data_IF_465088246487
#
_entry.id   IF_465088246487
#
_cell.length_a   1.000
_cell.length_b   1.000
_cell.length_c   1.000
_cell.angle_alpha   90.00
_cell.angle_beta   90.00
_cell.angle_gamma   90.00
#
_symmetry.space_group_name_H-M   'P 1'
#
loop_
_entity.id
_entity.type
_entity.pdbx_description
1 polymer ?
#
# COMPACT_ATOMS: atom_id res chain seq x y z
N UNK A 1 49.83 -24.79 34.41
CA UNK A 1 50.13 -24.79 32.89
C UNK A 1 48.33 -25.67 32.50
N UNK A 2 47.99 -25.91 32.60
CA UNK A 2 46.91 -26.79 32.15
C UNK A 2 45.90 -25.98 32.42
N UNK A 3 45.31 -25.32 33.05
CA UNK A 3 43.83 -24.50 33.41
C UNK A 3 43.28 -23.29 32.78
N UNK A 4 44.59 -22.74 31.80
CA UNK A 4 44.13 -21.29 30.99
C UNK A 4 43.92 -22.43 29.91
N UNK A 5 43.85 -23.38 29.49
CA UNK A 5 43.33 -23.85 28.11
C UNK A 5 42.00 -24.42 28.15
N UNK A 6 42.09 -25.33 29.26
CA UNK A 6 40.47 -25.77 29.43
C UNK A 6 39.52 -24.61 29.63
N UNK A 7 39.67 -23.57 30.27
CA UNK A 7 38.59 -22.48 30.30
C UNK A 7 38.48 -21.76 28.86
N UNK A 8 39.58 -21.27 28.25
CA UNK A 8 39.16 -21.27 27.00
C UNK A 8 38.26 -22.24 25.61
N UNK A 9 38.83 -23.39 25.92
CA UNK A 9 38.20 -24.46 25.23
C UNK A 9 36.88 -24.65 25.46
N UNK A 10 36.58 -24.27 26.80
CA UNK A 10 35.02 -24.07 27.46
C UNK A 10 34.25 -22.64 26.73
N UNK A 11 35.27 -21.70 26.71
CA UNK A 11 34.33 -20.24 26.54
C UNK A 11 34.34 -20.89 24.73
N UNK A 12 34.67 -21.00 24.15
CA UNK A 12 34.97 -21.32 22.47
C UNK A 12 33.70 -22.32 22.42
N UNK A 13 33.25 -23.13 22.83
CA UNK A 13 32.50 -24.61 22.63
C UNK A 13 31.07 -23.55 23.53
N UNK A 14 30.90 -22.57 24.18
CA UNK A 14 29.53 -22.13 24.63
C UNK A 14 29.29 -20.98 23.87
N UNK A 15 30.66 -20.43 23.23
CA UNK A 15 30.34 -19.50 21.99
C UNK A 15 29.66 -19.96 20.51
N UNK A 16 30.32 -21.15 20.43
CA UNK A 16 29.66 -22.04 19.22
C UNK A 16 28.14 -22.67 19.94
N UNK A 17 28.05 -22.91 21.16
CA UNK A 17 26.58 -23.42 21.28
C UNK A 17 25.57 -22.27 21.21
N UNK A 18 26.10 -20.70 21.54
CA UNK A 18 24.82 -19.69 21.68
C UNK A 18 25.07 -19.23 20.19
N UNK A 19 26.12 -20.00 19.33
CA UNK A 19 25.78 -19.39 17.39
C UNK A 19 24.98 -20.24 16.64
N UNK A 20 25.56 -21.65 17.25
CA UNK A 20 23.95 -22.80 16.87
C UNK A 20 22.78 -22.42 17.38
N UNK A 21 22.45 -22.13 18.63
CA UNK A 21 21.14 -21.61 18.78
C UNK A 21 20.49 -20.39 18.18
N UNK A 22 20.89 -19.41 17.98
CA UNK A 22 21.29 -18.10 16.95
C UNK A 22 20.69 -18.73 15.94
N UNK A 23 21.17 -19.64 15.52
CA UNK A 23 20.89 -20.03 13.81
C UNK A 23 19.83 -21.13 13.74
N UNK A 24 19.87 -21.76 14.61
CA UNK A 24 18.39 -22.72 14.78
C UNK A 24 17.39 -21.56 15.26
N UNK A 25 17.30 -20.76 15.77
CA UNK A 25 16.18 -19.92 16.15
C UNK A 25 15.71 -18.85 14.85
N UNK A 26 17.19 -18.48 13.97
CA UNK A 26 16.90 -17.52 12.63
C UNK A 26 16.07 -19.03 11.31
N UNK A 27 16.68 -20.24 11.60
CA UNK A 27 15.78 -21.60 10.72
C UNK A 27 14.78 -21.86 10.57
N UNK A 28 13.93 -21.09 12.43
CA UNK A 28 13.03 -21.90 12.54
C UNK A 28 12.38 -20.91 12.54
N UNK A 29 12.43 -19.50 12.29
CA UNK A 29 11.70 -18.14 12.06
C UNK A 29 11.78 -18.29 10.43
N UNK A 30 12.40 -18.48 9.70
CA UNK A 30 11.71 -18.74 8.19
C UNK A 30 11.44 -19.67 7.31
N UNK A 31 11.46 -21.19 8.43
CA UNK A 31 10.33 -21.88 7.89
C UNK A 31 9.17 -21.69 8.56
N UNK A 32 8.87 -20.86 9.37
CA UNK A 32 7.19 -20.27 10.21
C UNK A 32 7.02 -19.11 8.67
N UNK A 33 8.09 -18.37 8.25
CA UNK A 33 8.06 -17.01 7.38
C UNK A 33 7.24 -18.37 6.21
N UNK A 34 7.62 -19.36 5.48
CA UNK A 34 7.71 -20.32 4.72
C UNK A 34 6.30 -21.10 4.50
N UNK A 35 5.74 -21.22 6.25
CA UNK A 35 4.43 -21.96 6.61
C UNK A 35 3.38 -21.03 6.34
N UNK A 36 3.30 -19.75 6.72
CA UNK A 36 2.85 -18.59 6.91
C UNK A 36 2.23 -18.49 5.10
N UNK A 37 2.94 -18.23 4.66
CA UNK A 37 2.77 -17.86 3.16
C UNK A 37 1.95 -19.16 2.46
N UNK A 38 1.84 -19.96 2.91
CA UNK A 38 1.29 -21.41 2.41
C UNK A 38 -0.06 -21.72 2.73
N UNK A 39 -0.48 -20.95 3.75
CA UNK A 39 -1.37 -21.28 4.70
C UNK A 39 -2.48 -20.00 4.60
N UNK A 40 -2.01 -19.17 3.64
CA UNK A 40 -2.95 -17.78 3.50
C UNK A 40 -3.95 -17.71 1.92
N UNK A 41 -4.16 -19.40 1.55
CA UNK A 41 -5.16 -19.92 0.44
C UNK A 41 -5.95 -20.89 1.27
N UNK A 42 -6.86 -20.04 2.37
CA UNK A 42 -8.23 -20.40 2.85
C UNK A 42 -8.74 -20.20 4.08
N UNK A 43 -9.82 -19.68 4.19
CA UNK A 43 -10.63 -19.33 5.20
C UNK A 43 -10.88 -18.47 6.22
N UNK A 44 -11.99 -17.04 5.97
CA UNK A 44 -12.38 -16.60 6.73
C UNK A 44 -12.47 -16.74 8.50
N UNK A 45 -12.65 -15.35 8.92
CA UNK A 45 -13.23 -15.88 10.84
C UNK A 45 -12.63 -15.48 11.77
N UNK A 46 -12.91 -14.39 12.69
CA UNK A 46 -13.08 -14.31 14.00
C UNK A 46 -12.04 -15.05 15.45
N UNK A 47 -10.87 -13.70 15.71
CA UNK A 47 -11.59 -13.27 16.74
C UNK A 47 -9.94 -12.65 17.33
N UNK A 48 -10.57 -11.64 18.34
CA UNK A 48 -9.88 -10.68 18.97
C UNK A 48 -9.07 -11.54 20.41
N UNK A 49 -7.84 -11.35 20.31
CA UNK A 49 -7.04 -11.42 21.61
C UNK A 49 -6.12 -10.65 22.08
N UNK A 50 -5.63 -9.99 22.69
CA UNK A 50 -5.34 -8.54 23.52
C UNK A 50 -3.77 -9.45 24.23
N UNK A 51 -2.96 -8.77 23.74
CA UNK A 51 -1.84 -8.84 24.84
C UNK A 51 -0.85 -7.44 25.09
N UNK A 52 -1.26 -6.50 25.70
CA UNK A 52 0.02 -6.00 26.44
C UNK A 52 0.87 -6.81 26.99
N UNK A 53 2.21 -6.63 26.19
CA UNK A 53 3.70 -6.77 26.74
C UNK A 53 5.00 -5.48 27.03
N UNK A 54 3.99 -4.86 28.38
CA UNK A 54 5.39 -4.37 28.69
C UNK A 54 6.81 -4.96 28.95
N UNK A 55 7.34 -4.39 28.20
CA UNK A 55 9.00 -5.12 27.89
C UNK A 55 9.55 -3.78 27.60
N UNK A 56 9.77 -3.02 29.00
CA UNK A 56 11.01 -2.22 29.40
C UNK A 56 12.45 -2.92 28.76
N UNK A 57 13.09 -2.33 27.57
CA UNK A 57 14.28 -2.78 27.08
C UNK A 57 14.83 -1.72 27.76
N UNK A 58 15.46 -1.45 28.94
CA UNK A 58 16.94 -1.08 28.90
C UNK A 58 17.65 -1.36 27.86
N UNK A 59 18.45 -0.40 27.91
CA UNK A 59 19.67 -0.57 26.72
C UNK A 59 20.48 -1.01 27.42
N UNK A 60 20.98 -2.20 26.18
CA UNK A 60 22.05 -3.02 27.27
C UNK A 60 23.04 -2.99 26.07
N UNK A 61 24.15 -2.00 26.14
CA UNK A 61 25.11 -1.01 25.04
C UNK A 61 26.10 -2.08 25.92
N UNK A 62 26.42 -3.36 25.05
CA UNK A 62 27.48 -4.50 25.12
C UNK A 62 28.89 -3.42 24.87
N UNK A 63 29.51 -3.09 25.79
CA UNK A 63 30.97 -2.78 25.33
C UNK A 63 31.74 -3.66 25.74
N UNK A 64 32.65 -4.14 24.58
CA UNK A 64 33.80 -5.18 25.08
C UNK A 64 34.91 -5.00 24.19
N UNK A 65 36.11 -4.10 25.25
CA UNK A 65 37.36 -3.99 25.06
C UNK A 65 38.24 -5.06 24.65
N UNK A 66 38.48 -4.89 22.85
CA UNK A 66 39.81 -6.19 23.24
C UNK A 66 40.19 -5.12 21.88
N UNK A 67 41.52 -4.80 21.69
CA UNK A 67 42.26 -4.50 20.75
C UNK A 67 42.85 -5.60 20.08
N UNK A 68 42.63 -5.85 19.03
CA UNK A 68 42.85 -6.95 18.37
C UNK A 68 42.37 -6.52 16.82
N UNK A 69 42.65 -7.10 15.54
CA UNK A 69 42.44 -6.24 14.06
C UNK A 69 41.07 -7.39 14.18
N UNK A 70 41.07 -8.37 14.56
CA UNK A 70 40.07 -9.04 15.09
C UNK A 70 38.48 -8.74 15.45
N UNK A 71 38.90 -7.61 16.31
CA UNK A 71 37.68 -7.12 16.98
C UNK A 71 37.14 -5.94 16.37
N UNK A 72 37.66 -5.58 15.26
CA UNK A 72 37.39 -4.32 14.46
C UNK A 72 36.27 -5.32 13.38
N UNK A 73 36.75 -6.34 13.08
CA UNK A 73 35.55 -7.23 11.96
C UNK A 73 34.48 -7.72 12.37
N UNK A 74 34.58 -7.62 13.80
CA UNK A 74 33.35 -8.28 14.27
C UNK A 74 32.17 -7.37 14.65
N UNK A 75 33.03 -6.20 15.29
CA UNK A 75 32.80 -4.93 15.43
C UNK A 75 31.85 -3.93 14.28
N UNK A 76 32.26 -4.01 12.89
CA UNK A 76 31.75 -3.84 11.43
C UNK A 76 30.04 -5.23 11.81
N UNK A 77 30.43 -6.37 11.79
CA UNK A 77 29.37 -7.52 11.55
C UNK A 77 28.27 -7.07 12.53
N UNK A 78 28.25 -6.39 13.42
CA UNK A 78 27.47 -6.12 14.78
C UNK A 78 26.29 -4.75 14.17
N UNK A 79 27.72 -3.94 13.81
CA UNK A 79 27.01 -2.57 13.03
C UNK A 79 25.89 -3.25 11.93
N UNK A 80 26.40 -3.55 11.50
CA UNK A 80 25.83 -4.06 9.76
C UNK A 80 24.49 -5.08 9.97
N UNK A 81 24.50 -5.68 11.35
CA UNK A 81 23.38 -6.69 11.87
C UNK A 81 22.27 -5.33 12.62
N UNK A 82 23.13 -4.44 13.18
CA UNK A 82 21.92 -3.49 13.74
C UNK A 82 21.55 -2.27 12.95
N UNK A 83 22.08 -2.15 11.68
CA UNK A 83 21.62 -1.15 10.94
C UNK A 83 20.44 -2.15 9.44
N UNK A 84 20.90 -3.60 9.83
CA UNK A 84 19.96 -4.25 8.79
C UNK A 84 18.62 -4.80 9.85
N UNK A 85 18.45 -4.79 11.20
CA UNK A 85 17.57 -4.38 11.83
C UNK A 85 16.78 -3.12 12.13
N UNK A 86 17.45 -2.04 11.87
CA UNK A 86 16.70 -0.58 11.92
C UNK A 86 15.91 -0.77 10.71
N UNK A 87 16.89 -1.24 9.65
CA UNK A 87 16.00 -0.54 8.06
C UNK A 87 15.05 -1.59 7.64
N UNK A 88 15.03 -3.01 8.55
CA UNK A 88 13.98 -3.58 8.02
C UNK A 88 12.63 -3.30 8.86
N UNK A 89 12.79 -2.52 10.00
CA UNK A 89 11.65 -2.35 11.24
C UNK A 89 11.32 -0.55 10.24
N UNK A 90 12.24 0.00 9.79
CA UNK A 90 11.76 1.25 9.04
C UNK A 90 10.68 0.88 7.87
N UNK A 91 11.55 0.21 6.74
CA UNK A 91 10.89 -0.79 5.78
C UNK A 91 9.43 -1.29 6.11
N UNK A 92 9.22 -1.79 6.91
CA UNK A 92 7.34 -2.35 7.01
C UNK A 92 6.95 -1.01 7.48
N UNK A 93 7.27 -0.01 8.10
CA UNK A 93 6.60 1.14 8.88
C UNK A 93 5.95 1.79 7.18
N UNK A 94 6.82 1.86 6.33
CA UNK A 94 7.18 2.62 4.73
C UNK A 94 6.07 1.66 4.49
N UNK A 95 6.08 0.56 4.51
CA UNK A 95 5.59 -0.42 3.40
C UNK A 95 4.16 -0.31 3.92
N UNK A 96 3.64 -0.03 5.06
CA UNK A 96 1.87 -0.02 5.19
C UNK A 96 1.50 1.66 4.43
N UNK A 97 2.57 2.63 4.51
CA UNK A 97 2.32 4.05 4.25
C UNK A 97 1.91 3.86 2.39
N UNK A 98 3.16 3.22 1.86
CA UNK A 98 2.45 3.30 0.63
C UNK A 98 1.76 2.76 0.02
N UNK A 99 1.38 1.00 0.51
CA UNK A 99 0.19 0.19 0.22
C UNK A 99 -0.98 0.87 0.58
N UNK A 100 -1.19 1.78 1.43
CA UNK A 100 -2.28 3.03 1.76
C UNK A 100 -2.70 4.03 0.58
N UNK A 101 -1.22 4.48 0.33
CA UNK A 101 -1.11 5.42 -1.01
C UNK A 101 -2.30 4.75 -2.13
N UNK A 102 -1.21 3.88 -2.55
CA UNK A 102 -1.65 2.95 -4.20
C UNK A 102 -3.17 2.77 -3.97
N UNK A 103 -3.47 1.84 -2.95
CA UNK A 103 -4.91 1.58 -2.59
C UNK A 103 -5.84 2.59 -2.87
N UNK A 104 -5.97 4.10 -1.83
CA UNK A 104 -6.41 5.23 -2.20
C UNK A 104 -6.19 5.42 -3.28
N UNK A 105 -5.16 5.72 -4.86
CA UNK A 105 -5.19 5.86 -5.74
C UNK A 105 -5.85 5.01 -6.60
N UNK A 106 -6.11 3.74 -6.19
CA UNK A 106 -6.89 2.89 -7.07
C UNK A 106 -8.40 2.72 -6.62
N UNK A 107 -8.59 3.13 -5.22
CA UNK A 107 -9.69 3.36 -5.17
C UNK A 107 -10.53 4.69 -5.92
N UNK A 108 -9.54 6.13 -5.98
CA UNK A 108 -9.71 7.06 -6.99
C UNK A 108 -10.38 7.02 -8.56
N UNK A 109 -9.58 6.16 -8.89
CA UNK A 109 -9.44 5.59 -10.37
C UNK A 109 -10.76 5.10 -10.59
N UNK A 110 -10.81 4.02 -10.30
CA UNK A 110 -12.21 3.32 -10.08
C UNK A 110 -13.39 4.01 -9.76
N UNK A 111 -13.65 4.97 -8.51
CA UNK A 111 -14.60 5.80 -8.36
C UNK A 111 -14.55 6.89 -9.87
N UNK A 112 -13.57 7.04 -10.26
CA UNK A 112 -13.84 7.89 -11.71
C UNK A 112 -14.11 7.20 -12.91
N UNK A 113 -13.78 5.94 -12.99
CA UNK A 113 -14.20 5.10 -13.80
C UNK A 113 -15.86 4.44 -13.94
N UNK A 114 -16.06 4.36 -12.25
CA UNK A 114 -17.54 4.15 -12.08
C UNK A 114 -18.72 5.60 -12.49
N UNK A 115 -17.91 6.58 -12.04
CA UNK A 115 -18.33 7.67 -12.55
C UNK A 115 -18.79 8.38 -14.12
N UNK A 116 -17.61 8.06 -15.31
CA UNK A 116 -18.29 7.67 -16.16
C UNK A 116 -19.10 6.95 -16.94
N UNK A 117 -19.39 5.78 -16.41
CA UNK A 117 -20.60 4.62 -16.53
C UNK A 117 -21.74 5.39 -15.98
N UNK A 118 -21.47 5.54 -14.77
CA UNK A 118 -23.32 6.20 -14.14
C UNK A 118 -23.55 7.54 -15.23
N UNK A 119 -22.63 8.64 -16.07
CA UNK A 119 -22.69 9.35 -16.82
C UNK A 119 -23.47 9.20 -18.03
N UNK A 120 -22.74 8.05 -19.00
CA UNK A 120 -23.03 7.22 -19.66
C UNK A 120 -24.72 7.01 -19.39
N UNK A 121 -24.79 5.91 -18.64
CA UNK A 121 -25.98 5.13 -18.59
C UNK A 121 -27.27 6.38 -18.23
N UNK A 122 -26.63 7.52 -17.53
CA UNK A 122 -28.04 8.75 -17.53
C UNK A 122 -28.56 9.42 -18.74
N UNK A 123 -26.92 9.42 -19.73
CA UNK A 123 -27.21 9.82 -21.19
C UNK A 123 -27.83 8.84 -21.78
N UNK A 124 -27.44 7.78 -21.87
CA UNK A 124 -28.27 6.61 -22.64
C UNK A 124 -30.01 6.24 -22.24
N UNK A 125 -30.16 6.12 -21.14
CA UNK A 125 -31.64 6.78 -20.33
C UNK A 125 -32.25 7.71 -20.89
N UNK A 126 -32.01 8.70 -20.82
CA UNK A 126 -32.27 9.85 -21.17
C UNK A 126 -33.01 9.98 -22.67
N UNK A 127 -31.57 9.54 -23.73
CA UNK A 127 -31.73 9.51 -25.12
C UNK A 127 -33.20 8.29 -25.59
N UNK A 128 -33.26 7.37 -24.77
CA UNK A 128 -34.07 5.99 -24.95
C UNK A 128 -35.71 6.57 -24.78
N UNK A 129 -35.70 7.09 -23.18
CA UNK A 129 -37.07 7.61 -22.64
C UNK A 129 -37.76 8.97 -23.58
N UNK A 130 -36.28 9.75 -23.92
CA UNK A 130 -36.85 10.45 -25.58
C UNK A 130 -37.61 10.03 -26.83
N UNK A 131 -36.54 9.23 -27.00
CA UNK A 131 -37.29 8.35 -28.64
C UNK A 131 -38.99 7.51 -28.19
N UNK A 132 -38.55 7.29 -27.09
CA UNK A 132 -40.20 6.45 -26.27
C UNK A 132 -41.02 7.23 -25.99
N UNK A 133 -40.75 8.50 -25.55
CA UNK A 133 -41.71 9.30 -26.24
C UNK A 133 -42.35 9.71 -27.35
N UNK A 134 -41.44 10.16 -28.09
CA UNK A 134 -41.87 10.44 -29.72
C UNK A 134 -42.49 8.82 -30.42
N UNK A 135 -42.45 7.96 -30.34
CA UNK A 135 -43.41 6.31 -30.29
C UNK A 135 -44.77 6.81 -29.68
N UNK A 136 -44.40 6.79 -28.65
CA UNK A 136 -45.84 6.66 -27.70
C UNK A 136 -46.92 8.04 -28.23
N UNK A 137 -46.07 9.13 -28.28
CA UNK A 137 -47.34 9.98 -29.01
C UNK A 137 -47.17 9.75 -30.56
N UNK A 138 -46.35 9.05 -31.42
CA UNK A 138 -46.97 8.42 -32.69
C UNK A 138 -48.38 7.47 -32.81
N UNK A 139 -48.23 7.01 -32.02
CA UNK A 139 -49.32 5.52 -31.55
C UNK A 139 -50.34 6.18 -31.04
N UNK A 140 -50.42 7.11 -30.32
CA UNK A 140 -51.51 7.95 -29.81
C UNK A 140 -51.63 7.20 -28.62
N UNK A 141 -50.71 6.75 -28.00
CA UNK A 141 -51.10 5.26 -27.00
C UNK A 141 -50.69 6.40 -25.67
N UNK A 142 -50.68 7.68 -25.02
CA UNK A 142 -50.43 8.65 -24.39
C UNK A 142 -52.18 8.49 -23.26
N UNK A 143 -51.36 8.13 -22.34
CA UNK A 143 -52.56 8.20 -20.76
C UNK A 143 -51.61 8.94 -19.81
N UNK A 144 -52.62 9.57 -18.96
CA UNK A 144 -52.21 10.31 -17.92
C UNK A 144 -51.03 10.00 -17.31
N UNK A 145 -50.85 8.34 -16.57
CA UNK A 145 -50.03 8.13 -16.63
C UNK A 145 -48.70 7.45 -17.14
N UNK A 146 -48.61 7.40 -17.95
CA UNK A 146 -48.00 7.57 -19.24
C UNK A 146 -46.78 8.97 -19.61
N UNK A 147 -47.89 9.45 -19.57
CA UNK A 147 -47.28 11.02 -19.69
C UNK A 147 -46.28 11.84 -18.77
N UNK A 148 -46.85 11.38 -17.24
CA UNK A 148 -46.06 11.71 -16.24
C UNK A 148 -45.21 10.83 -15.47
N UNK A 149 -45.38 9.49 -16.03
CA UNK A 149 -44.10 8.88 -16.07
C UNK A 149 -42.79 9.03 -16.87
N UNK A 150 -43.44 9.49 -18.27
CA UNK A 150 -42.39 10.23 -19.17
C UNK A 150 -41.77 11.18 -18.67
N UNK A 151 -42.74 12.56 -18.15
CA UNK A 151 -42.25 14.00 -17.82
C UNK A 151 -41.30 13.61 -16.80
N UNK A 152 -41.59 12.63 -15.83
CA UNK A 152 -40.58 12.34 -14.77
C UNK A 152 -39.10 11.72 -15.09
N UNK A 153 -39.26 10.86 -15.91
CA UNK A 153 -37.79 10.14 -16.41
C UNK A 153 -37.04 10.97 -17.32
N UNK A 154 -37.94 12.23 -18.13
CA UNK A 154 -37.17 13.02 -19.04
C UNK A 154 -36.74 14.53 -17.80
N UNK A 155 -37.15 14.69 -16.45
CA UNK A 155 -37.10 15.85 -15.85
C UNK A 155 -35.56 15.57 -15.40
N UNK A 156 -34.81 16.51 -16.17
CA UNK A 156 -33.24 16.71 -16.25
C UNK A 156 -32.55 15.95 -14.92
N UNK A 157 -31.71 14.87 -15.10
CA UNK A 157 -30.61 14.49 -14.56
C UNK A 157 -29.24 15.37 -14.11
N UNK A 158 -29.75 16.04 -13.66
CA UNK A 158 -28.47 17.29 -12.76
C UNK A 158 -26.69 16.62 -13.34
N UNK A 159 -26.43 16.70 -14.42
CA UNK A 159 -25.32 15.88 -15.15
C UNK A 159 -24.05 16.77 -14.50
N UNK A 160 -24.82 18.04 -14.47
CA UNK A 160 -23.44 19.26 -13.78
C UNK A 160 -22.17 19.08 -12.51
N UNK A 161 -23.15 18.19 -11.74
CA UNK A 161 -22.76 17.77 -10.14
C UNK A 161 -21.86 16.50 -10.57
N UNK A 162 -21.91 15.71 -11.64
CA UNK A 162 -20.98 14.36 -11.59
C UNK A 162 -19.82 14.71 -12.83
N UNK A 163 -20.11 15.59 -13.49
CA UNK A 163 -18.78 16.25 -14.13
C UNK A 163 -18.20 16.79 -13.64
N UNK A 164 -18.85 17.88 -12.15
CA UNK A 164 -18.04 18.57 -11.33
C UNK A 164 -17.11 17.49 -10.67
N UNK A 165 -17.28 16.70 -10.24
CA UNK A 165 -17.13 15.42 -9.20
C UNK A 165 -16.02 15.04 -10.31
N UNK A 166 -16.22 14.35 -11.60
CA UNK A 166 -15.01 13.88 -12.33
C UNK A 166 -14.04 14.61 -12.21
N UNK A 167 -14.06 16.34 -12.30
CA UNK A 167 -13.41 17.17 -12.68
C UNK A 167 -12.38 17.03 -11.53
N UNK A 168 -13.17 16.97 -10.13
CA UNK A 168 -12.52 17.82 -8.73
C UNK A 168 -11.23 16.08 -8.86
N UNK A 169 -12.09 14.45 -9.18
CA UNK A 169 -11.03 13.30 -9.02
C UNK A 169 -9.75 13.11 -9.77
N UNK A 170 -9.93 14.02 -11.45
CA UNK A 170 -9.11 13.75 -11.96
C UNK A 170 -7.91 14.72 -11.64
N UNK A 171 -8.45 15.76 -11.18
CA UNK A 171 -7.11 16.69 -10.73
C UNK A 171 -6.46 16.04 -9.30
N UNK A 172 -7.26 15.60 -8.14
CA UNK A 172 -6.54 14.79 -7.02
C UNK A 172 -5.71 13.54 -7.87
N UNK A 173 -6.42 12.76 -8.75
CA UNK A 173 -5.18 11.76 -9.91
C UNK A 173 -3.91 12.34 -9.96
N UNK A 174 -4.08 13.36 -10.69
CA UNK A 174 -2.45 14.08 -11.61
C UNK A 174 -2.00 14.97 -10.90
N UNK A 175 -2.16 15.37 -9.43
CA UNK A 175 -1.60 16.91 -8.51
C UNK A 175 -0.58 16.65 -8.38
N UNK A 176 -0.25 15.05 -7.97
CA UNK A 176 1.31 14.27 -7.07
C UNK A 176 1.82 13.70 -7.71
N UNK A 177 2.79 13.96 -8.92
CA UNK A 177 3.19 13.58 -9.76
C UNK A 177 4.94 13.13 -9.23
N UNK A 178 4.77 14.40 -8.50
CA UNK A 178 5.85 14.56 -7.64
C UNK A 178 6.48 12.99 -6.84
N UNK A 179 5.13 12.79 -6.29
CA UNK A 179 5.47 11.55 -5.00
C UNK A 179 5.71 10.58 -5.96
N UNK A 180 5.13 10.07 -7.20
CA UNK A 180 5.57 9.15 -7.88
C UNK A 180 7.17 8.71 -8.33
N UNK A 181 7.87 10.00 -8.55
CA UNK A 181 9.08 10.23 -8.86
C UNK A 181 9.93 10.18 -7.34
N UNK A 182 9.11 10.57 -6.31
CA UNK A 182 9.97 10.00 -5.25
C UNK A 182 10.03 8.87 -4.94
N UNK A 183 9.00 8.26 -4.94
CA UNK A 183 8.95 6.89 -4.91
C UNK A 183 9.72 5.90 -6.01
N UNK A 184 9.68 6.44 -7.03
CA UNK A 184 10.91 5.60 -7.78
C UNK A 184 12.14 5.78 -7.25
N UNK A 185 12.33 7.18 -6.91
CA UNK A 185 13.44 6.83 -6.63
C UNK A 185 14.03 6.77 -4.79
N UNK A 186 12.96 6.40 -3.79
CA UNK A 186 13.23 5.56 -2.82
C UNK A 186 13.68 4.31 -3.41
N UNK A 187 12.82 3.79 -4.51
CA UNK A 187 12.62 2.22 -4.65
C UNK A 187 14.31 1.89 -5.32
N UNK A 188 14.68 2.64 -5.85
CA UNK A 188 16.08 2.77 -6.53
C UNK A 188 16.92 2.75 -5.67
N UNK A 189 17.08 3.83 -4.84
CA UNK A 189 18.06 3.99 -3.36
C UNK A 189 18.05 2.18 -2.80
N UNK A 190 16.90 1.94 -2.38
CA UNK A 190 16.60 0.84 -1.52
C UNK A 190 17.25 -0.51 -1.80
N UNK A 191 17.41 -0.33 -3.58
CA UNK A 191 17.62 -1.65 -4.21
C UNK A 191 19.38 -1.33 -4.19
N UNK A 192 19.99 -0.20 -4.45
CA UNK A 192 21.09 -0.12 -4.42
C UNK A 192 21.78 -0.14 -2.78
N UNK A 193 20.83 -0.31 -2.10
CA UNK A 193 21.40 -0.52 -0.76
C UNK A 193 21.22 -2.06 0.16
N UNK A 194 20.70 -2.65 -1.01
CA UNK A 194 20.17 -3.78 -0.67
C UNK A 194 21.66 -4.92 -1.31
N UNK A 195 21.75 -4.08 -2.60
CA UNK A 195 23.73 -4.65 -2.98
C UNK A 195 24.66 -4.25 -2.52
N UNK A 196 24.50 -3.02 -2.07
CA UNK A 196 25.76 -2.98 -1.09
C UNK A 196 26.14 -3.63 0.02
N UNK A 197 24.90 -4.00 0.98
CA UNK A 197 24.69 -4.58 2.31
C UNK A 197 25.20 -5.97 1.31
N UNK A 198 24.75 -6.53 0.55
CA UNK A 198 25.22 -8.22 -0.10
C UNK A 198 26.69 -8.29 -0.40
N UNK A 199 27.31 -7.05 -0.81
CA UNK A 199 28.14 -7.14 -1.14
C UNK A 199 29.61 -6.43 -0.09
N UNK A 200 28.75 -5.90 0.86
CA UNK A 200 29.64 -6.17 2.08
C UNK A 200 29.96 -7.01 3.22
N UNK A 201 28.92 -7.47 3.08
CA UNK A 201 28.88 -9.05 3.79
C UNK A 201 29.64 -10.13 2.90
N UNK A 202 29.00 -10.55 2.15
CA UNK A 202 30.73 -10.88 1.19
C UNK A 202 32.17 -10.32 1.38
N UNK A 203 32.34 -9.63 1.33
CA UNK A 203 33.61 -8.97 1.51
C UNK A 203 34.04 -9.60 2.76
N UNK A 204 33.39 -9.03 3.77
CA UNK A 204 33.12 -9.57 5.19
C UNK A 204 33.76 -11.17 5.49
N UNK A 205 33.15 -11.35 4.73
CA UNK A 205 32.92 -13.24 4.90
C UNK A 205 33.96 -13.70 4.50
N UNK A 206 34.10 -13.42 2.94
CA UNK A 206 35.57 -14.55 2.24
C UNK A 206 36.59 -13.86 1.87
N UNK A 207 36.77 -12.47 1.82
CA UNK A 207 37.80 -11.78 1.59
C UNK A 207 38.59 -11.30 2.64
N UNK A 208 40.47 -11.83 2.38
CA UNK A 208 41.35 -11.20 3.78
C UNK A 208 41.56 -9.81 3.42
N UNK A 209 40.61 -8.93 3.41
CA UNK A 209 41.11 -7.33 3.10
C UNK A 209 42.04 -7.12 4.06
N UNK A 210 42.67 -6.03 3.99
CA UNK A 210 43.43 -5.03 4.60
C UNK A 210 42.87 -4.11 5.56
N UNK A 211 42.88 -3.24 6.50
CA UNK A 211 42.39 -2.38 6.92
C UNK A 211 41.92 -1.08 6.63
N UNK A 212 42.55 -0.55 5.38
CA UNK A 212 42.61 0.56 4.30
C UNK A 212 41.66 0.48 3.71
N UNK A 213 41.64 -0.63 3.19
CA UNK A 213 40.34 -0.81 1.84
C UNK A 213 39.20 -1.72 2.92
N UNK A 214 39.15 -1.84 3.78
CA UNK A 214 38.20 -1.92 4.77
C UNK A 214 37.23 -0.98 5.20
N UNK A 215 38.38 0.08 5.22
CA UNK A 215 37.61 1.51 5.72
C UNK A 215 36.75 2.12 4.33
N UNK A 216 37.78 2.35 3.62
CA UNK A 216 37.36 2.72 2.04
C UNK A 216 35.74 1.88 1.77
N UNK A 217 35.89 0.66 1.92
CA UNK A 217 34.61 -0.12 1.60
C UNK A 217 33.06 0.44 2.90
N UNK A 218 33.52 0.75 3.67
CA UNK A 218 32.89 1.14 4.68
C UNK A 218 32.45 2.32 4.68
N UNK A 219 32.70 3.55 4.15
CA UNK A 219 32.39 4.65 3.76
C UNK A 219 31.70 4.90 2.31
N UNK A 220 32.09 3.76 1.33
CA UNK A 220 31.16 3.60 0.16
C UNK A 220 29.70 2.75 0.55
N UNK A 221 29.75 2.19 1.49
CA UNK A 221 28.61 1.41 2.04
C UNK A 221 28.01 2.61 2.90
N UNK A 222 28.12 3.35 3.89
CA UNK A 222 27.81 4.37 4.68
C UNK A 222 27.14 5.74 3.47
N UNK A 223 27.82 6.00 2.66
CA UNK A 223 27.43 6.98 1.35
C UNK A 223 26.20 6.38 1.13
N UNK A 224 25.97 5.24 0.44
CA UNK A 224 25.04 4.73 -0.32
C UNK A 224 23.65 4.51 0.81
N UNK A 225 23.95 3.99 2.69
CA UNK A 225 23.02 3.87 2.85
C UNK A 225 22.55 5.48 3.42
N UNK A 226 23.19 6.69 3.24
CA UNK A 226 22.65 7.80 3.66
C UNK A 226 22.00 8.30 2.92
N UNK A 227 22.04 7.76 1.63
CA UNK A 227 21.38 8.07 0.27
C UNK A 227 20.08 7.32 0.35
N UNK A 228 19.91 6.41 1.04
CA UNK A 228 18.21 5.67 0.91
C UNK A 228 17.86 6.20 2.24
N UNK A 229 18.46 6.27 3.28
CA UNK A 229 17.75 6.71 4.42
C UNK A 229 17.70 8.42 3.98
N UNK A 230 17.85 9.01 3.25
CA UNK A 230 17.52 10.38 2.97
C UNK A 230 16.38 10.06 2.10
N UNK A 231 16.75 9.41 1.20
CA UNK A 231 15.12 9.06 0.46
C UNK A 231 13.55 8.72 0.61
N UNK A 232 14.10 7.76 1.62
CA UNK A 232 13.07 7.62 2.78
C UNK A 232 12.58 8.73 3.37
N UNK A 233 13.11 9.17 4.50
CA UNK A 233 12.90 10.74 5.25
C UNK A 233 11.68 11.64 4.43
N UNK A 234 12.30 11.78 3.12
CA UNK A 234 11.64 12.77 2.23
C UNK A 234 10.24 12.17 1.85
N UNK A 235 10.23 10.87 1.49
CA UNK A 235 8.61 10.54 0.87
C UNK A 235 8.00 10.06 2.34
N UNK A 236 8.75 9.48 3.61
CA UNK A 236 8.03 9.58 4.82
C UNK A 236 7.04 11.04 5.46
N UNK A 237 7.92 11.83 4.51
CA UNK A 237 7.82 13.42 5.26
C UNK A 237 6.48 14.08 4.27
N UNK A 238 6.43 13.00 2.82
CA UNK A 238 5.82 14.14 1.90
C UNK A 238 4.26 13.06 1.62
N UNK A 239 4.50 11.89 1.78
CA UNK A 239 2.88 11.06 1.88
C UNK A 239 1.64 11.16 2.69
N UNK A 240 2.42 11.39 3.99
CA UNK A 240 1.09 11.46 5.18
C UNK A 240 0.42 12.61 4.60
N UNK A 241 0.48 13.42 4.24
CA UNK A 241 0.45 14.86 3.57
C UNK A 241 -0.27 14.73 2.58
N UNK A 242 0.00 13.81 1.55
CA UNK A 242 -0.74 13.56 0.71
C UNK A 242 -1.76 12.45 0.56
N UNK A 243 -1.57 11.47 1.25
CA UNK A 243 -2.88 10.95 1.62
C UNK A 243 -3.68 11.30 2.20
N UNK A 244 -3.75 12.38 3.32
CA UNK A 244 -4.82 12.85 3.77
C UNK A 244 -5.34 13.69 3.45
N UNK A 245 -4.99 14.70 2.10
CA UNK A 245 -5.80 15.14 1.18
C UNK A 245 -6.81 14.18 0.00
N UNK A 246 -5.85 13.13 -0.59
CA UNK A 246 -6.27 12.23 -1.37
C UNK A 246 -7.58 11.25 -0.61
N UNK A 247 -7.38 11.63 0.90
CA UNK A 247 -8.30 10.40 1.56
C UNK A 247 -9.46 11.30 1.81
N UNK A 248 -9.67 12.70 2.09
CA UNK A 248 -10.76 13.55 1.82
C UNK A 248 -11.33 13.80 0.55
N UNK A 249 -10.89 13.87 -0.57
CA UNK A 249 -11.75 13.85 -1.63
C UNK A 249 -11.96 12.50 -1.86
N UNK A 250 -11.54 11.27 -1.65
CA UNK A 250 -12.12 10.41 -1.40
C UNK A 250 -13.28 10.03 -0.85
N UNK A 251 -13.47 10.83 0.60
CA UNK A 251 -14.42 10.92 1.29
C UNK A 251 -15.95 11.65 0.98
N UNK A 252 -15.34 12.78 0.12
CA UNK A 252 -16.30 13.51 -0.18
C UNK A 252 -17.03 12.88 -1.45
N UNK A 253 -16.01 12.09 -2.39
CA UNK A 253 -16.24 11.68 -3.77
C UNK A 253 -17.61 10.19 -3.25
N UNK A 254 -17.07 9.73 -2.16
CA UNK A 254 -18.27 8.41 -2.19
C UNK A 254 -19.65 8.83 -1.41
N UNK A 255 -19.56 10.00 -0.63
CA UNK A 255 -20.98 11.08 -0.14
C UNK A 255 -21.66 11.49 -1.46
N UNK A 256 -20.75 11.90 -2.46
CA UNK A 256 -21.86 12.52 -3.40
C UNK A 256 -21.81 11.35 -4.24
N UNK A 257 -20.95 10.17 -4.59
CA UNK A 257 -21.33 9.40 -5.29
C UNK A 257 -22.53 8.60 -4.89
N UNK A 258 -22.55 7.92 -3.63
CA UNK A 258 -23.73 7.60 -2.60
C UNK A 258 -25.20 8.51 -3.22
N UNK A 259 -25.31 9.53 -2.80
CA UNK A 259 -26.44 10.35 -3.29
C UNK A 259 -26.79 10.43 -4.16
N UNK A 260 -26.05 10.19 -5.30
CA UNK A 260 -26.38 10.13 -7.06
C UNK A 260 -26.92 8.60 -7.33
N UNK A 261 -26.35 7.83 -6.69
CA UNK A 261 -26.89 6.39 -6.88
C UNK A 261 -28.14 6.21 -6.36
N UNK A 262 -28.51 6.99 -4.92
CA UNK A 262 -29.89 7.13 -4.82
C UNK A 262 -31.03 7.74 -5.57
N UNK A 263 -30.44 8.67 -6.38
CA UNK A 263 -31.51 9.49 -6.98
C UNK A 263 -31.62 8.29 -8.37
N UNK A 264 -30.49 8.12 -8.84
CA UNK A 264 -30.24 7.60 -10.34
C UNK A 264 -31.03 5.81 -9.94
N UNK A 265 -31.25 5.23 -8.91
CA UNK A 265 -31.64 3.79 -8.26
C UNK A 265 -33.15 4.90 -8.86
N UNK A 266 -33.67 5.65 -8.58
CA UNK A 266 -35.12 6.01 -8.25
C UNK A 266 -35.35 6.34 -9.90
N UNK A 267 -34.55 6.49 -10.77
CA UNK A 267 -34.94 7.05 -12.05
C UNK A 267 -35.22 5.78 -12.82
N UNK A 268 -34.25 4.45 -12.16
CA UNK A 268 -34.46 3.75 -13.37
C UNK A 268 -35.62 2.73 -12.80
N UNK A 269 -36.07 2.80 -11.39
CA UNK A 269 -37.02 2.11 -11.01
C UNK A 269 -38.82 2.77 -12.01
N UNK A 270 -38.48 3.95 -11.94
CA UNK A 270 -39.17 4.85 -13.21
C UNK A 270 -39.17 4.39 -14.43
N UNK A 271 -38.33 4.18 -14.89
CA UNK A 271 -37.98 3.34 -16.30
C UNK A 271 -38.54 2.38 -16.13
N UNK A 272 -37.98 1.43 -15.73
CA UNK A 272 -38.61 -0.10 -15.31
C UNK A 272 -40.05 -0.03 -15.12
N UNK A 273 -40.83 0.80 -14.38
CA UNK A 273 -42.67 0.73 -14.35
C UNK A 273 -42.96 1.16 -15.58
N UNK A 274 -42.36 2.36 -16.23
CA UNK A 274 -42.80 2.89 -17.81
C UNK A 274 -42.53 1.75 -19.01
N UNK A 275 -41.63 1.36 -18.82
CA UNK A 275 -41.19 0.12 -19.24
C UNK A 275 -42.05 -1.33 -19.53
N UNK A 276 -42.67 -1.87 -18.51
CA UNK A 276 -43.77 -2.54 -18.37
C UNK A 276 -45.40 -2.14 -18.58
N UNK A 277 -45.58 -0.62 -18.10
CA UNK A 277 -46.66 -0.21 -18.30
C UNK A 277 -46.76 0.16 -20.26
N UNK A 278 -46.35 0.23 -21.01
CA UNK A 278 -45.50 0.10 -22.16
C UNK A 278 -46.17 -1.09 -22.94
N UNK A 279 -45.82 -2.23 -22.71
CA UNK A 279 -45.33 -3.41 -22.70
C UNK A 279 -46.90 -3.91 -22.76
N UNK A 280 -47.71 -3.32 -21.72
CA UNK A 280 -49.05 -4.32 -21.60
C UNK A 280 -49.93 -3.64 -22.47
N UNK A 281 -49.78 -2.21 -22.76
CA UNK A 281 -50.24 -1.85 -23.98
C UNK A 281 -50.28 -2.14 -25.17
N UNK A 282 -48.95 -2.81 -25.92
CA UNK A 282 -49.07 -3.79 -26.90
C UNK A 282 -49.80 -4.44 -27.04
N UNK A 283 -50.34 -5.66 -25.98
CA UNK A 283 -51.33 -6.58 -26.28
C UNK A 283 -52.73 -6.71 -26.11
N UNK A 284 -53.39 -5.61 -26.18
CA UNK A 284 -54.66 -4.95 -25.87
C UNK A 284 -55.11 -4.41 -27.11
#
# INVERSE_FOLDING_TARGET
MLESDVKLMKLKNLNLLLKQQIIQQIEETEENEKCTQLAKSNSDQHNSVSYESQLSVKETTIQYYREDESSKYEDLKVVLANIQIDESTAALQDQVLIESYELIENLLDHCLQYLDCMILEIKSSLRFTQVLNSYVVHENKITGPISNSLKKVCETAELESLEDLKSKLFVSLNRYENIKQLKQEHDQRKNDYKLALKNFKIILEVMNINQKSLNKLRHQFEDVLMNYKHARAVLNQELPFVLTERTKVLSDCLKLLGHECDVWGGNRLDLSRLLMELGNLSIG
#
